data_IF_231508012793
#
_entry.id   IF_231508012793
#
_cell.length_a   1.000
_cell.length_b   1.000
_cell.length_c   1.000
_cell.angle_alpha   90.00
_cell.angle_beta   90.00
_cell.angle_gamma   90.00
#
_symmetry.space_group_name_H-M   'P 1'
#
loop_
_entity.id
_entity.type
_entity.pdbx_description
1 polymer ?
#
# COMPACT_ATOMS: atom_id res chain seq x y z
N UNK A 1 7.38 -12.76 -11.46
CA UNK A 1 7.56 -11.85 -10.66
C UNK A 1 8.50 -10.70 -11.91
N UNK A 2 7.50 -10.20 -12.37
CA UNK A 2 8.29 -9.20 -13.65
C UNK A 2 9.27 -8.15 -12.77
N UNK A 3 9.39 -7.72 -11.52
CA UNK A 3 10.44 -6.68 -10.91
C UNK A 3 11.54 -7.47 -11.20
N UNK A 4 11.45 -8.76 -10.49
CA UNK A 4 13.15 -9.62 -10.31
C UNK A 4 13.34 -10.22 -11.67
N UNK A 5 12.59 -10.19 -12.48
CA UNK A 5 12.92 -10.84 -14.05
C UNK A 5 13.84 -9.20 -14.53
N UNK A 6 13.35 -8.21 -14.21
CA UNK A 6 13.89 -6.83 -14.55
C UNK A 6 15.35 -6.44 -14.37
N UNK A 7 15.40 -7.12 -12.68
CA UNK A 7 16.49 -6.79 -12.08
C UNK A 7 17.39 -8.08 -12.87
N UNK A 8 17.31 -9.64 -13.17
CA UNK A 8 17.59 -10.00 -13.18
C UNK A 8 18.50 -9.59 -15.00
N UNK A 9 17.81 -9.09 -15.66
CA UNK A 9 18.44 -8.66 -17.00
C UNK A 9 19.35 -7.60 -16.90
N UNK A 10 19.06 -6.70 -15.83
CA UNK A 10 20.08 -5.89 -15.65
C UNK A 10 21.03 -6.19 -14.83
N UNK A 11 21.41 -7.26 -14.38
CA UNK A 11 22.32 -7.89 -14.13
C UNK A 11 22.83 -7.25 -12.38
N UNK A 12 21.21 -6.83 -11.89
CA UNK A 12 21.23 -6.29 -10.58
C UNK A 12 20.87 -7.56 -9.51
N UNK A 13 22.29 -7.73 -8.77
CA UNK A 13 22.15 -8.94 -7.62
C UNK A 13 21.35 -8.13 -6.64
N UNK A 14 21.42 -7.12 -5.87
CA UNK A 14 20.93 -6.62 -5.14
C UNK A 14 20.27 -4.97 -4.79
N UNK A 15 19.55 -4.45 -4.18
CA UNK A 15 18.65 -2.96 -4.31
C UNK A 15 18.32 -2.58 -3.25
N UNK A 16 17.72 -1.17 -2.81
CA UNK A 16 16.75 -0.44 -1.76
C UNK A 16 15.80 -0.68 -2.67
N UNK A 17 14.49 -0.66 -2.30
CA UNK A 17 13.34 -0.68 -2.38
C UNK A 17 12.39 0.40 -1.88
N UNK A 18 11.43 1.22 -3.06
CA UNK A 18 10.95 2.05 -2.34
C UNK A 18 9.77 1.71 -3.13
N UNK A 19 8.59 1.46 -2.06
CA UNK A 19 7.29 1.17 -2.39
C UNK A 19 6.19 2.21 -1.78
N UNK A 20 5.02 2.70 -2.13
CA UNK A 20 4.35 3.60 -2.00
C UNK A 20 3.05 2.50 -1.71
N UNK A 21 2.24 3.08 -0.87
CA UNK A 21 0.52 2.10 -0.68
C UNK A 21 0.50 0.49 -0.98
N UNK A 22 -0.09 0.21 -2.22
CA UNK A 22 -0.20 -1.42 -2.78
C UNK A 22 1.16 -1.47 -3.24
N UNK A 23 2.10 -0.40 -3.50
CA UNK A 23 3.45 -0.40 -3.48
C UNK A 23 4.64 -1.39 -2.43
N UNK A 24 4.20 -1.04 -1.21
CA UNK A 24 4.09 -1.85 0.46
C UNK A 24 4.27 -3.12 -0.10
N UNK A 25 3.46 -3.87 -0.39
CA UNK A 25 2.98 -5.06 -0.62
C UNK A 25 3.30 -5.72 -1.46
N UNK A 26 3.82 -5.77 -2.44
CA UNK A 26 4.80 -6.28 -3.82
C UNK A 26 6.12 -6.07 -3.22
N UNK A 27 6.57 -5.36 -2.19
CA UNK A 27 8.28 -5.15 -2.20
C UNK A 27 8.58 -5.73 -0.93
N UNK A 28 6.77 -6.21 -0.20
CA UNK A 28 7.45 -7.01 1.14
C UNK A 28 7.07 -8.65 0.67
N UNK A 29 6.19 -8.67 -0.69
CA UNK A 29 6.61 -10.01 -1.04
C UNK A 29 7.86 -10.68 -2.13
N UNK A 30 8.05 -9.82 -2.71
CA UNK A 30 9.50 -9.68 -3.30
C UNK A 30 10.16 -9.96 -1.85
N UNK A 31 10.93 -9.58 -0.55
CA UNK A 31 11.80 -9.32 0.31
C UNK A 31 11.41 -10.88 1.18
N UNK A 32 9.97 -11.55 1.17
CA UNK A 32 10.21 -12.48 1.49
C UNK A 32 10.17 -14.29 0.54
N UNK A 33 10.35 -13.60 -1.11
CA UNK A 33 10.49 -14.51 -1.49
C UNK A 33 11.89 -14.58 -2.18
N UNK A 34 12.31 -13.47 -1.92
CA UNK A 34 14.38 -13.00 -2.56
C UNK A 34 15.29 -12.47 -1.59
N UNK A 35 14.65 -12.65 -0.27
CA UNK A 35 15.30 -11.71 1.02
C UNK A 35 17.21 -11.23 0.28
N UNK A 36 17.55 -11.74 -0.74
CA UNK A 36 19.58 -11.73 -0.94
C UNK A 36 19.08 -10.70 -2.08
N UNK A 37 17.70 -10.65 -2.88
CA UNK A 37 18.38 -9.47 -3.52
C UNK A 37 17.32 -7.93 -3.06
N UNK A 38 17.34 -7.94 -1.56
CA UNK A 38 16.83 -6.83 -1.11
C UNK A 38 17.79 -6.68 0.47
N UNK A 39 18.78 -4.93 -0.04
CA UNK A 39 19.43 -4.47 0.88
C UNK A 39 18.42 -3.71 2.13
N UNK A 40 17.76 -3.01 1.42
CA UNK A 40 16.50 -2.80 2.46
C UNK A 40 14.97 -2.03 1.99
N UNK A 41 14.45 -1.66 2.08
CA UNK A 41 12.65 -1.16 2.05
C UNK A 41 12.49 0.58 2.89
N UNK A 42 11.81 0.85 2.02
CA UNK A 42 11.34 2.32 2.27
C UNK A 42 9.70 1.89 2.00
N UNK A 43 8.69 2.17 3.08
CA UNK A 43 7.33 1.56 3.16
C UNK A 43 6.70 2.92 3.14
N UNK A 44 6.48 3.89 2.19
CA UNK A 44 5.53 5.03 2.14
C UNK A 44 3.74 4.44 1.79
N UNK A 45 3.27 5.25 2.97
CA UNK A 45 1.63 4.44 3.11
C UNK A 45 1.69 3.25 3.49
N UNK A 46 2.01 2.55 4.11
CA UNK A 46 1.99 1.12 4.14
C UNK A 46 0.72 0.75 4.70
N UNK A 47 0.29 -0.42 3.50
CA UNK A 47 -1.00 -1.33 4.20
C UNK A 47 -0.36 -2.48 4.54
N UNK A 48 -0.48 -2.61 6.09
CA UNK A 48 -0.37 -4.55 6.63
C UNK A 48 -1.44 -4.87 7.38
N UNK A 49 -2.84 -4.27 7.76
CA UNK A 49 -3.74 -4.89 7.87
C UNK A 49 -5.10 -4.18 7.53
N UNK A 50 -6.00 -4.54 6.92
CA UNK A 50 -7.15 -4.40 6.78
C UNK A 50 -8.51 -3.93 7.82
N UNK A 51 -8.60 -2.57 8.20
CA UNK A 51 -9.23 -2.78 9.53
C UNK A 51 -11.43 -2.73 8.75
N UNK A 52 -11.65 -2.48 9.57
CA UNK A 52 -13.43 -3.23 9.91
C UNK A 52 -13.61 -2.01 8.99
N UNK A 53 -13.64 -0.68 8.75
CA UNK A 53 -13.75 0.37 7.35
C UNK A 53 -13.20 -0.09 6.16
N UNK A 54 -12.17 -0.43 6.34
CA UNK A 54 -11.48 -0.86 4.42
C UNK A 54 -12.56 -2.31 4.29
N UNK A 55 -12.31 -3.19 5.14
CA UNK A 55 -13.09 -4.63 4.78
C UNK A 55 -14.88 -3.96 4.61
N UNK A 56 -15.60 -3.61 5.06
CA UNK A 56 -16.72 -2.93 4.89
C UNK A 56 -16.79 -1.90 3.37
N UNK A 57 -16.09 -1.38 3.31
CA UNK A 57 -15.89 -0.47 2.29
C UNK A 57 -15.25 -1.51 0.78
N UNK A 58 -14.65 -2.34 0.80
CA UNK A 58 -14.09 -3.38 -0.05
C UNK A 58 -15.84 -4.05 -0.30
N UNK A 59 -16.28 -4.78 0.47
CA UNK A 59 -17.28 -5.36 0.31
C UNK A 59 -18.23 -4.73 -0.11
N UNK A 60 -19.05 -3.03 0.30
CA UNK A 60 -19.66 -2.48 -0.46
C UNK A 60 -20.15 -2.16 -2.10
N UNK A 61 -18.21 -1.90 -2.26
CA UNK A 61 -17.52 -1.71 -3.65
C UNK A 61 -17.46 -3.07 -4.48
N UNK A 62 -17.40 -4.23 -3.95
CA UNK A 62 -17.77 -5.34 -4.35
C UNK A 62 -19.34 -5.47 -4.55
N UNK A 63 -20.04 -4.89 -4.20
CA UNK A 63 -21.53 -5.40 -4.43
C UNK A 63 -21.89 -4.58 -5.73
N UNK A 64 -21.41 -3.04 -5.87
CA UNK A 64 -21.66 -2.03 -6.53
C UNK A 64 -20.89 -1.93 -8.27
N UNK A 65 -19.33 -2.56 -7.79
CA UNK A 65 -18.66 -2.58 -8.78
C UNK A 65 -18.97 -3.02 -10.75
N UNK A 66 -20.21 -3.63 -10.33
CA UNK A 66 -20.96 -4.09 -12.24
C UNK A 66 -21.92 -3.09 -12.15
N UNK A 67 -22.08 -2.45 -11.56
CA UNK A 67 -23.31 -1.83 -11.56
C UNK A 67 -22.84 -0.23 -11.99
N UNK A 68 -21.48 0.59 -11.05
CA UNK A 68 -21.57 1.97 -11.10
C UNK A 68 -19.87 1.62 -11.31
N UNK A 69 -19.55 2.93 -12.42
CA UNK A 69 -18.47 3.26 -12.61
C UNK A 69 -17.48 3.29 -12.13
N UNK A 70 -16.53 2.59 -12.42
CA UNK A 70 -15.07 2.38 -11.45
C UNK A 70 -14.42 3.93 -11.25
N UNK A 71 -14.74 4.76 -11.90
CA UNK A 71 -14.13 6.41 -11.82
C UNK A 71 -14.97 6.54 -10.19
N UNK A 72 -16.20 6.26 -10.12
CA UNK A 72 -16.80 6.79 -8.61
C UNK A 72 -16.64 5.99 -7.77
N UNK A 73 -16.31 4.66 -7.62
CA UNK A 73 -15.64 4.18 -6.68
C UNK A 73 -14.44 4.70 -6.22
N UNK A 74 -13.76 4.94 -7.10
CA UNK A 74 -12.25 5.86 -6.39
C UNK A 74 -12.38 7.29 -6.60
N UNK A 75 -13.69 7.93 -6.36
CA UNK A 75 -14.09 8.97 -5.84
C UNK A 75 -14.11 9.09 -4.30
N UNK A 76 -15.21 7.80 -4.21
CA UNK A 76 -15.49 7.56 -2.74
C UNK A 76 -14.40 7.06 -1.68
N UNK A 77 -13.12 6.58 -2.87
CA UNK A 77 -12.55 5.65 -1.88
C UNK A 77 -10.55 6.87 -1.69
N UNK A 78 -11.11 8.02 -2.60
CA UNK A 78 -10.15 8.98 -2.29
C UNK A 78 -10.52 9.80 -1.40
N UNK A 79 -12.11 10.36 -1.43
CA UNK A 79 -12.17 10.85 -0.12
C UNK A 79 -12.31 10.05 1.60
N UNK A 80 -12.33 8.88 1.09
CA UNK A 80 -12.41 8.11 2.62
C UNK A 80 -11.55 7.83 2.71
N UNK A 81 -10.05 7.82 2.18
CA UNK A 81 -8.66 7.65 2.58
C UNK A 81 -8.34 8.91 2.99
N UNK A 82 -8.65 9.67 2.50
CA UNK A 82 -7.98 11.15 2.33
C UNK A 82 -9.33 12.22 2.28
N UNK A 83 -9.72 12.49 4.30
CA UNK A 83 -10.73 13.04 4.21
C UNK A 83 -10.57 14.60 4.17
N UNK A 84 -9.49 14.92 4.08
CA UNK A 84 -8.59 16.55 5.20
C UNK A 84 -8.95 17.16 3.91
N UNK A 85 -9.03 18.65 4.41
CA UNK A 85 -9.08 19.49 3.05
C UNK A 85 -7.66 19.64 2.14
N UNK A 86 -6.67 19.58 3.32
CA UNK A 86 -5.23 19.15 3.34
C UNK A 86 -4.42 18.57 2.02
N UNK A 87 -5.59 17.67 1.94
CA UNK A 87 -5.16 16.12 1.13
C UNK A 87 -5.69 16.53 -0.19
N UNK A 88 -6.10 17.28 -0.33
CA UNK A 88 -6.68 18.12 -2.18
C UNK A 88 -6.09 17.86 -3.33
N UNK A 89 -4.75 17.72 -3.25
CA UNK A 89 -4.16 17.83 -4.47
C UNK A 89 -3.42 15.57 -4.70
N UNK A 90 -3.37 15.40 -3.16
CA UNK A 90 -3.18 13.74 -3.35
C UNK A 90 -4.85 13.38 -3.90
N UNK A 91 -5.80 14.01 -3.44
CA UNK A 91 -7.25 13.39 -3.77
C UNK A 91 -7.13 13.57 -5.47
N UNK A 92 -6.92 14.70 -5.83
CA UNK A 92 -6.89 15.27 -7.17
C UNK A 92 -5.97 14.40 -8.04
N UNK A 93 -4.76 13.92 -7.32
CA UNK A 93 -3.87 13.28 -8.28
C UNK A 93 -4.40 11.91 -8.71
N UNK A 94 -4.79 11.31 -6.89
CA UNK A 94 -5.37 9.74 -6.95
C UNK A 94 -5.89 9.84 -7.92
N UNK A 95 -7.23 10.24 -8.47
CA UNK A 95 -8.76 10.46 -9.38
C UNK A 95 -8.35 10.32 -10.67
N UNK A 96 -7.18 11.39 -10.92
CA UNK A 96 -6.52 11.52 -12.79
C UNK A 96 -5.78 10.53 -12.76
N UNK A 97 -5.25 9.87 -11.94
CA UNK A 97 -4.06 8.48 -12.12
C UNK A 97 -5.19 7.67 -12.16
N UNK A 98 -6.32 6.96 -11.38
CA UNK A 98 -6.98 6.21 -11.61
C UNK A 98 -8.17 6.33 -13.39
N UNK A 99 -8.24 8.21 -13.52
CA UNK A 99 -8.91 8.29 -14.96
C UNK A 99 -8.31 7.18 -16.55
N UNK A 100 -6.90 6.85 -16.09
CA UNK A 100 -5.96 6.09 -16.93
C UNK A 100 -5.87 4.69 -16.83
N UNK A 101 -6.80 4.11 -15.70
CA UNK A 101 -7.20 2.93 -15.88
C UNK A 101 -8.34 2.00 -16.99
N UNK A 102 -8.16 1.18 -17.46
CA UNK A 102 -9.46 0.92 -17.71
C UNK A 102 -10.50 -0.21 -16.79
N UNK A 103 -11.53 -0.21 -17.26
CA UNK A 103 -12.71 -0.90 -16.38
C UNK A 103 -11.91 -2.77 -15.85
N UNK A 104 -11.25 -3.19 -16.68
CA UNK A 104 -10.94 -5.01 -17.06
C UNK A 104 -10.08 -4.51 -15.95
N UNK A 105 -9.25 -3.54 -15.97
CA UNK A 105 -7.95 -3.79 -14.88
C UNK A 105 -8.15 -3.31 -13.21
N UNK A 106 -8.71 -2.52 -13.44
CA UNK A 106 -9.65 -1.82 -11.86
C UNK A 106 -10.30 -3.38 -11.50
N UNK A 107 -10.96 -3.94 -12.28
CA UNK A 107 -11.78 -5.55 -11.74
C UNK A 107 -10.84 -6.28 -11.12
N UNK A 108 -9.48 -6.51 -12.08
CA UNK A 108 -8.43 -7.05 -11.49
C UNK A 108 -7.94 -6.83 -10.31
N UNK A 109 -7.16 -5.43 -9.92
CA UNK A 109 -7.37 -5.03 -8.63
C UNK A 109 -8.20 -5.10 -7.85
N UNK A 110 -9.22 -4.82 -8.26
CA UNK A 110 -10.42 -5.41 -6.88
C UNK A 110 -10.29 -7.04 -6.40
N UNK A 111 -10.10 -7.83 -7.87
CA UNK A 111 -10.09 -9.43 -6.92
C UNK A 111 -9.23 -9.30 -5.83
N UNK A 112 -7.64 -9.27 -6.59
CA UNK A 112 -6.58 -9.24 -5.51
C UNK A 112 -6.73 -8.55 -4.24
N UNK A 113 -7.57 -7.61 -3.81
CA UNK A 113 -7.96 -7.20 -2.63
C UNK A 113 -8.59 -7.83 -1.59
N UNK A 114 -8.88 -9.15 -1.99
CA UNK A 114 -9.61 -9.97 -1.56
C UNK A 114 -9.34 -11.61 -1.09
N UNK A 115 -7.55 -11.37 -1.41
CA UNK A 115 -6.91 -12.36 -1.85
C UNK A 115 -5.98 -12.16 -0.63
N UNK A 116 -5.70 -10.63 -0.82
CA UNK A 116 -4.20 -10.53 0.34
C UNK A 116 -4.29 -10.22 1.50
N UNK A 117 -5.40 -10.90 2.52
CA UNK A 117 -5.57 -10.51 3.42
C UNK A 117 -4.54 -11.91 3.89
N UNK A 118 -4.72 -12.89 3.83
CA UNK A 118 -3.61 -14.18 4.34
C UNK A 118 -2.08 -13.80 4.43
N UNK A 119 -1.43 -12.69 3.18
CA UNK A 119 -0.46 -12.68 2.80
C UNK A 119 -0.21 -11.27 4.18
N UNK A 120 -1.01 -10.25 3.97
CA UNK A 120 -0.79 -9.32 5.09
C UNK A 120 -0.49 -10.09 6.35
N UNK A 121 -1.89 -11.32 6.68
CA UNK A 121 -1.73 -11.55 8.08
C UNK A 121 -0.19 -12.26 8.41
N UNK A 122 0.55 -12.70 7.35
CA UNK A 122 1.87 -13.21 7.25
C UNK A 122 3.11 -11.78 7.51
N UNK A 123 2.29 -10.85 7.11
CA UNK A 123 3.57 -9.71 6.67
C UNK A 123 3.81 -9.22 8.47
N UNK A 124 2.57 -9.54 8.77
CA UNK A 124 2.94 -8.92 10.38
C UNK A 124 3.45 -10.20 11.39
N UNK A 125 3.01 -11.31 11.06
CA UNK A 125 3.96 -12.89 11.86
C UNK A 125 5.55 -12.77 11.81
N UNK A 126 5.85 -12.51 10.72
CA UNK A 126 7.05 -12.74 10.20
C UNK A 126 8.14 -11.53 10.14
N UNK A 127 9.04 -11.37 10.81
CA UNK A 127 10.19 -10.53 10.84
C UNK A 127 10.89 -10.55 10.04
N UNK A 128 11.45 -9.96 8.72
CA UNK A 128 12.60 -10.03 7.89
C UNK A 128 13.82 -9.35 9.14
N UNK A 129 15.22 -9.85 8.42
CA UNK A 129 16.03 -9.20 8.77
C UNK A 129 16.75 -7.87 8.00
N UNK A 130 15.49 -7.39 7.37
CA UNK A 130 16.34 -6.33 6.39
C UNK A 130 15.92 -5.30 6.90
N UNK A 131 16.77 -4.29 6.64
CA UNK A 131 16.34 -3.05 7.39
C UNK A 131 15.35 -1.96 6.70
N UNK A 132 14.05 -1.70 7.45
CA UNK A 132 12.81 -1.30 7.06
C UNK A 132 12.35 -0.14 7.40
N UNK A 133 12.10 1.16 6.74
CA UNK A 133 11.71 2.41 7.11
C UNK A 133 10.47 2.38 6.78
N UNK A 134 9.28 2.37 7.45
CA UNK A 134 7.55 2.63 7.15
C UNK A 134 7.54 4.17 7.29
N UNK A 135 7.21 4.53 6.26
CA UNK A 135 7.24 6.69 6.35
C UNK A 135 5.57 6.68 6.34
N UNK A 136 4.69 6.73 6.88
CA UNK A 136 3.06 6.82 7.06
C UNK A 136 2.84 8.57 7.77
N UNK A 137 1.91 8.96 7.24
CA UNK A 137 1.13 9.94 7.52
C UNK A 137 0.25 9.92 9.06
N UNK A 138 0.58 11.46 9.15
CA UNK A 138 -0.17 11.18 11.19
C UNK A 138 -2.01 10.95 11.08
N UNK A 139 -2.35 11.76 9.98
CA UNK A 139 -3.64 11.52 9.07
C UNK A 139 -4.00 10.01 8.58
N UNK A 140 -3.10 9.47 8.56
CA UNK A 140 -3.51 8.10 8.41
C UNK A 140 -4.34 7.29 9.39
N UNK A 141 -5.61 7.77 9.41
CA UNK A 141 -6.43 7.08 10.07
C UNK A 141 -6.92 5.11 9.60
N UNK A 142 -6.25 4.92 8.89
CA UNK A 142 -6.80 3.59 7.97
C UNK A 142 -5.52 2.78 8.33
N UNK A 143 -5.07 2.96 8.20
CA UNK A 143 -3.17 2.19 8.39
C UNK A 143 -2.10 2.30 9.42
N UNK A 144 -1.84 3.70 10.02
CA UNK A 144 -1.06 4.15 10.59
C UNK A 144 -1.17 3.35 12.07
N UNK A 145 -1.85 2.53 12.48
CA UNK A 145 -2.16 2.22 13.92
C UNK A 145 -1.13 0.69 13.80
N UNK A 146 -1.29 0.53 12.67
CA UNK A 146 -1.08 -1.16 12.33
C UNK A 146 0.16 -1.32 12.41
N UNK A 147 0.83 -0.23 11.54
CA UNK A 147 2.46 -0.02 11.27
C UNK A 147 3.15 0.38 12.65
N UNK A 148 2.67 1.32 13.58
CA UNK A 148 3.08 1.49 15.21
C UNK A 148 3.17 0.30 15.94
N UNK A 149 2.17 -0.53 15.90
CA UNK A 149 2.17 -2.35 16.61
C UNK A 149 3.35 -2.89 16.11
N UNK A 150 3.09 -2.88 14.73
CA UNK A 150 4.30 -3.53 13.76
C UNK A 150 5.72 -3.36 14.43
N UNK A 151 5.85 -2.08 14.23
CA UNK A 151 7.33 -1.48 14.47
C UNK A 151 7.63 -1.72 15.87
N UNK A 152 6.97 -1.65 16.85
CA UNK A 152 7.30 -2.24 18.15
C UNK A 152 7.62 -3.39 18.40
N UNK A 153 7.08 -4.31 17.43
CA UNK A 153 7.45 -6.28 17.54
C UNK A 153 8.61 -6.35 16.97
N UNK A 154 8.95 -5.86 15.88
CA UNK A 154 10.02 -5.76 14.73
C UNK A 154 11.14 -4.96 14.37
N UNK A 155 12.39 -5.45 15.01
CA UNK A 155 13.60 -5.09 15.03
C UNK A 155 14.46 -4.97 14.46
N UNK A 156 14.38 -4.45 13.26
CA UNK A 156 15.01 -4.13 12.05
C UNK A 156 13.91 -3.21 11.41
N UNK A 157 12.90 -2.94 12.03
CA UNK A 157 11.49 -1.41 11.32
C UNK A 157 12.07 -0.61 12.26
N UNK A 158 11.77 0.66 11.74
CA UNK A 158 11.44 1.89 12.36
C UNK A 158 10.47 2.63 11.60
N UNK A 159 9.73 3.88 12.32
CA UNK A 159 8.92 4.27 12.31
C UNK A 159 8.77 5.95 11.80
N UNK A 160 9.04 6.25 11.00
CA UNK A 160 8.69 7.53 10.92
C UNK A 160 7.24 8.41 10.30
N UNK A 161 6.71 9.11 11.09
CA UNK A 161 5.51 9.91 11.21
C UNK A 161 5.52 11.11 11.12
N UNK A 162 5.09 11.65 9.80
CA UNK A 162 4.88 13.01 8.98
C UNK A 162 3.72 13.34 9.72
N UNK A 163 3.57 14.82 10.35
CA UNK A 163 2.73 15.59 10.61
C UNK A 163 1.85 16.31 9.26
N UNK A 164 0.67 16.88 9.87
CA UNK A 164 0.05 17.23 8.76
C UNK A 164 -0.27 16.55 6.66
N UNK A 165 0.18 15.17 7.47
CA UNK A 165 0.04 14.26 6.08
C UNK A 165 -0.85 13.07 6.04
N UNK A 166 -1.66 12.77 4.93
CA UNK A 166 -2.49 11.22 4.87
C UNK A 166 -2.21 9.93 4.48
N UNK A 167 -2.34 9.31 3.59
CA UNK A 167 -2.32 8.28 3.25
C UNK A 167 -0.92 8.34 2.33
N UNK A 168 -1.11 9.54 1.19
CA UNK A 168 0.00 9.51 -0.04
C UNK A 168 0.90 10.34 0.44
N UNK A 169 1.36 9.21 1.44
CA UNK A 169 2.89 10.63 1.47
C UNK A 169 4.52 10.77 1.09
N UNK A 170 4.32 10.37 -0.34
CA UNK A 170 5.13 10.89 -1.23
C UNK A 170 4.46 12.04 -2.11
N UNK A 171 2.96 12.78 -1.92
CA UNK A 171 2.41 13.96 -2.48
C UNK A 171 2.32 15.21 -1.41
N UNK A 172 2.14 14.98 -0.43
CA UNK A 172 1.96 15.50 0.79
C UNK A 172 2.84 15.53 1.53
#
# INVERSE_FOLDING_TARGET
NDIVEILKIEKIKKSHFVGVSLGTILIRHIAEDYPNMVKSMIMGGAIMKLNLRSRFLIKLSSFFKSIVPYIWIYKIFAIIIMPYKNHKESRILFIKEAKRLYQKEFLRWFKLTSEINPLLKLFRQVELSIPTLYVMGAEDYMFLESIKVLTKEHKSSKLLVVPNCGHVVNVE
#
